data_IF_248514645368
#
_entry.id   IF_248514645368
#
_cell.length_a   1.000
_cell.length_b   1.000
_cell.length_c   1.000
_cell.angle_alpha   90.00
_cell.angle_beta   90.00
_cell.angle_gamma   90.00
#
_symmetry.space_group_name_H-M   'P 1'
#
loop_
_entity.id
_entity.type
_entity.pdbx_description
1 polymer ?
#
# COMPACT_ATOMS: atom_id res chain seq x y z
N UNK A 1 -10.53 25.79 21.21
CA UNK A 1 -9.48 25.97 20.54
C UNK A 1 -8.80 25.26 19.66
N UNK A 2 -8.61 24.15 19.94
CA UNK A 2 -8.02 22.95 19.46
C UNK A 2 -8.29 22.75 17.42
N UNK A 3 -9.75 22.82 17.38
CA UNK A 3 -10.74 22.78 16.38
C UNK A 3 -10.10 24.32 15.35
N UNK A 4 -9.96 25.12 15.75
CA UNK A 4 -9.82 26.51 14.79
C UNK A 4 -8.28 26.35 14.86
N UNK A 5 -7.14 25.87 15.65
CA UNK A 5 -5.69 25.47 15.23
C UNK A 5 -5.57 24.34 14.52
N UNK A 6 -6.56 23.71 14.32
CA UNK A 6 -6.54 22.45 13.50
C UNK A 6 -6.48 23.08 12.03
N UNK A 7 -7.22 23.66 11.86
CA UNK A 7 -7.64 24.63 10.55
C UNK A 7 -7.18 26.08 10.10
N UNK A 8 -6.25 26.52 10.39
CA UNK A 8 -5.45 27.33 10.59
C UNK A 8 -5.92 28.40 10.75
N UNK A 9 -7.18 28.93 11.42
CA UNK A 9 -8.06 30.21 11.74
C UNK A 9 -7.39 30.84 12.94
N UNK A 10 -6.43 31.38 12.18
CA UNK A 10 -5.28 31.73 13.46
C UNK A 10 -6.22 33.45 14.34
N UNK A 11 -7.34 34.12 13.54
CA UNK A 11 -8.58 35.09 13.99
C UNK A 11 -9.04 34.68 15.05
N UNK A 12 -9.77 33.26 14.64
CA UNK A 12 -10.68 32.72 15.43
C UNK A 12 -9.82 32.16 16.95
N UNK A 13 -8.48 31.81 16.93
CA UNK A 13 -7.67 31.50 17.91
C UNK A 13 -7.20 32.64 18.45
N UNK A 14 -6.92 33.56 18.37
CA UNK A 14 -6.91 34.61 19.12
C UNK A 14 -8.29 35.38 19.75
N UNK A 15 -9.16 35.20 19.03
CA UNK A 15 -10.74 35.53 19.50
C UNK A 15 -11.13 34.88 20.85
N UNK A 16 -10.68 33.09 20.61
CA UNK A 16 -10.84 32.73 21.53
C UNK A 16 -9.93 32.33 22.80
N UNK A 17 -9.12 33.47 22.47
CA UNK A 17 -8.17 33.55 23.63
C UNK A 17 -8.47 34.70 24.37
N UNK A 18 -8.95 35.62 24.29
CA UNK A 18 -9.06 37.29 24.41
C UNK A 18 -10.67 36.91 25.16
N UNK A 19 -11.55 36.49 24.60
CA UNK A 19 -12.67 36.38 25.30
C UNK A 19 -13.33 35.37 25.67
N UNK A 20 -12.57 34.55 26.19
CA UNK A 20 -13.34 33.29 27.56
C UNK A 20 -13.38 33.12 29.16
N UNK A 21 -14.57 32.37 29.58
CA UNK A 21 -14.37 31.81 30.34
C UNK A 21 -13.95 30.27 30.36
N UNK A 22 -13.54 29.71 31.07
CA UNK A 22 -12.06 28.61 31.33
C UNK A 22 -13.41 27.18 30.63
N UNK A 23 -14.53 27.62 30.36
CA UNK A 23 -15.59 25.53 30.49
C UNK A 23 -15.28 25.63 28.79
N UNK A 24 -15.82 26.92 28.37
CA UNK A 24 -16.01 26.59 26.38
C UNK A 24 -14.27 26.67 25.76
N UNK A 25 -13.53 27.03 26.70
CA UNK A 25 -12.12 27.14 25.90
C UNK A 25 -11.06 25.55 25.89
N UNK A 26 -11.43 24.49 26.29
CA UNK A 26 -10.42 23.85 26.07
C UNK A 26 -9.39 24.14 25.17
N UNK A 27 -8.16 24.29 25.76
CA UNK A 27 -7.02 24.39 25.17
C UNK A 27 -6.13 23.07 25.27
N UNK A 28 -5.91 22.24 24.14
CA UNK A 28 -4.76 21.19 24.58
C UNK A 28 -3.65 20.96 23.70
N UNK A 29 -2.29 20.77 24.13
CA UNK A 29 -1.27 20.39 23.49
C UNK A 29 -1.66 19.84 21.97
N UNK A 30 -3.18 19.03 21.76
CA UNK A 30 -3.33 19.14 20.33
C UNK A 30 -3.48 20.19 19.25
N UNK A 31 -3.81 21.63 20.11
CA UNK A 31 -4.01 22.77 19.25
C UNK A 31 -2.90 22.60 18.36
N UNK A 32 -1.48 22.59 19.41
CA UNK A 32 -0.25 23.13 18.24
C UNK A 32 -0.15 21.91 17.47
N UNK A 33 -0.18 20.44 18.03
CA UNK A 33 -0.08 19.24 17.21
C UNK A 33 -0.07 19.56 16.03
N UNK A 34 -1.93 19.63 15.89
CA UNK A 34 -2.49 19.39 14.59
C UNK A 34 -2.70 20.99 13.67
N UNK A 35 -1.71 22.51 14.32
CA UNK A 35 -1.33 23.15 13.44
C UNK A 35 -0.68 22.75 12.80
N UNK A 36 0.65 22.65 13.91
CA UNK A 36 2.04 21.87 13.38
C UNK A 36 2.07 20.73 12.27
N UNK A 37 0.71 20.03 12.47
CA UNK A 37 0.88 18.80 11.19
C UNK A 37 -0.12 19.33 9.87
N UNK A 38 -0.71 20.53 10.12
CA UNK A 38 -2.07 21.14 8.77
C UNK A 38 -0.77 22.02 8.58
N UNK A 39 0.30 22.40 8.69
CA UNK A 39 1.09 23.47 8.05
C UNK A 39 0.57 24.72 8.22
N UNK A 40 -0.28 25.05 9.84
CA UNK A 40 -0.21 26.51 10.20
C UNK A 40 0.85 26.96 10.74
N UNK A 41 1.73 27.03 10.25
CA UNK A 41 3.46 28.31 11.15
C UNK A 41 3.03 29.29 11.90
N UNK A 42 1.94 30.26 11.67
CA UNK A 42 1.60 31.36 11.89
C UNK A 42 0.57 31.05 13.49
N UNK A 43 -0.36 30.16 13.23
CA UNK A 43 -0.58 29.47 14.32
C UNK A 43 0.38 28.84 15.30
N UNK A 44 1.20 28.10 15.17
CA UNK A 44 2.09 27.68 16.05
C UNK A 44 3.04 28.60 16.79
N UNK A 45 3.68 29.52 15.70
CA UNK A 45 3.90 30.24 16.71
C UNK A 45 3.24 31.19 17.70
N UNK A 46 1.97 31.52 17.05
CA UNK A 46 1.72 32.12 18.39
C UNK A 46 1.05 31.51 19.14
N UNK A 47 0.46 29.99 19.20
CA UNK A 47 0.05 28.96 20.34
C UNK A 47 1.30 29.37 21.10
N UNK A 48 2.57 29.18 20.39
CA UNK A 48 4.00 29.16 21.73
C UNK A 48 4.16 30.62 22.90
N UNK A 49 3.72 31.19 21.66
CA UNK A 49 4.25 32.79 22.60
C UNK A 49 3.06 33.40 23.66
N UNK A 50 1.82 32.76 23.32
CA UNK A 50 1.04 32.98 23.97
C UNK A 50 -0.13 31.83 25.07
N UNK A 51 -0.15 31.00 24.76
CA UNK A 51 -0.31 29.39 25.37
C UNK A 51 1.08 28.08 26.32
N UNK A 52 0.68 28.38 27.03
CA UNK A 52 1.43 27.42 28.21
C UNK A 52 1.44 25.56 27.56
N UNK A 53 0.32 25.32 27.71
CA UNK A 53 -0.13 23.45 26.99
C UNK A 53 0.93 23.17 26.57
N UNK A 54 1.85 23.90 25.55
CA UNK A 54 2.66 23.35 25.05
C UNK A 54 2.27 22.09 23.68
N UNK A 55 3.25 21.38 22.95
CA UNK A 55 3.15 20.69 22.09
C UNK A 55 3.51 18.96 23.04
N UNK A 56 2.96 17.52 22.01
CA UNK A 56 4.10 16.75 22.22
C UNK A 56 4.91 16.61 20.90
N UNK A 57 5.44 15.43 21.09
CA UNK A 57 6.47 14.61 19.78
C UNK A 57 5.01 14.75 18.35
N UNK A 58 4.40 14.80 18.52
CA UNK A 58 2.86 14.76 17.51
C UNK A 58 3.03 15.74 17.05
N UNK A 59 3.56 17.10 17.14
CA UNK A 59 4.26 18.28 16.22
C UNK A 59 4.83 18.05 15.47
N UNK A 60 5.80 17.65 15.88
CA UNK A 60 7.30 17.58 14.91
C UNK A 60 7.05 16.24 14.29
N UNK A 61 6.26 14.94 14.56
CA UNK A 61 6.18 13.77 13.69
C UNK A 61 4.87 13.96 12.61
N UNK A 62 3.80 14.53 13.18
CA UNK A 62 2.66 15.34 12.22
C UNK A 62 3.58 15.64 11.00
N UNK A 63 4.21 17.45 11.40
CA UNK A 63 4.80 18.18 10.26
C UNK A 63 5.78 17.52 9.68
N UNK A 64 6.50 16.32 10.15
CA UNK A 64 7.51 15.67 9.11
C UNK A 64 6.15 14.94 7.85
N UNK A 65 5.58 14.54 8.46
CA UNK A 65 4.68 13.14 7.83
C UNK A 65 3.76 14.16 6.79
N UNK A 66 3.50 15.56 6.69
CA UNK A 66 2.82 16.14 5.79
C UNK A 66 3.88 16.99 4.92
N UNK A 67 5.49 16.97 5.36
CA UNK A 67 6.38 17.73 4.45
C UNK A 67 6.64 18.80 4.88
N UNK A 68 6.63 19.97 5.67
CA UNK A 68 6.00 20.56 6.59
C UNK A 68 7.65 21.39 7.63
N UNK A 69 8.97 21.13 6.04
CA UNK A 69 10.09 21.57 6.80
C UNK A 69 10.29 23.16 7.70
N UNK A 70 9.68 24.02 7.34
CA UNK A 70 9.64 25.05 7.86
C UNK A 70 8.96 24.76 9.25
N UNK A 71 8.21 23.87 9.46
CA UNK A 71 7.93 23.85 10.99
C UNK A 71 8.59 22.82 11.69
N UNK A 72 8.99 22.32 10.99
CA UNK A 72 9.94 21.17 11.74
C UNK A 72 11.56 21.56 12.43
N UNK A 73 11.84 22.54 11.57
CA UNK A 73 13.15 23.47 12.00
C UNK A 73 13.11 24.18 13.16
N UNK A 74 11.48 25.11 12.73
CA UNK A 74 10.63 25.79 13.78
C UNK A 74 10.56 25.26 15.50
N UNK A 75 10.16 23.84 15.13
CA UNK A 75 9.68 23.28 16.20
C UNK A 75 11.48 22.76 16.94
N UNK A 76 12.20 22.55 16.25
CA UNK A 76 13.51 22.24 16.63
C UNK A 76 14.42 23.08 17.76
N UNK A 77 13.89 24.64 16.97
CA UNK A 77 14.81 25.50 18.01
C UNK A 77 14.10 26.20 18.90
N UNK A 78 12.82 25.92 19.18
CA UNK A 78 12.00 26.48 20.25
C UNK A 78 11.28 25.92 21.45
N UNK A 79 11.20 24.23 20.92
CA UNK A 79 10.54 23.36 21.60
C UNK A 79 11.22 22.43 22.02
N UNK A 80 11.10 21.96 23.16
CA UNK A 80 11.94 20.81 23.87
C UNK A 80 11.41 19.12 23.63
N UNK A 81 10.35 19.09 23.24
CA UNK A 81 9.47 17.96 23.27
C UNK A 81 10.31 17.28 21.76
N UNK A 82 10.85 17.51 20.63
CA UNK A 82 11.66 16.58 19.83
C UNK A 82 10.35 15.76 18.96
N UNK A 83 10.73 14.94 18.36
CA UNK A 83 9.85 14.08 17.46
C UNK A 83 10.46 12.60 18.06
N UNK A 84 10.04 11.63 17.51
CA UNK A 84 9.90 10.49 17.84
C UNK A 84 10.41 9.41 16.33
N UNK A 85 10.90 8.37 16.12
CA UNK A 85 11.10 7.56 14.95
C UNK A 85 10.17 8.07 13.78
N UNK A 86 8.66 8.05 13.96
CA UNK A 86 8.25 8.37 13.42
C UNK A 86 7.90 9.45 12.38
N UNK A 87 9.01 10.37 13.07
CA UNK A 87 9.17 11.62 11.91
C UNK A 87 9.78 10.79 10.75
N UNK A 88 10.74 10.64 10.83
CA UNK A 88 11.28 9.93 9.84
C UNK A 88 10.89 8.54 9.03
N UNK A 89 10.29 8.00 9.89
CA UNK A 89 9.34 6.84 9.22
C UNK A 89 8.57 7.61 8.49
N UNK A 90 7.93 8.56 8.53
CA UNK A 90 6.32 9.07 7.82
C UNK A 90 7.39 10.07 6.76
N UNK A 91 8.67 10.86 7.08
CA UNK A 91 8.79 11.26 6.19
C UNK A 91 8.90 10.87 4.53
N UNK A 92 9.45 9.88 5.24
CA UNK A 92 9.95 8.46 4.23
C UNK A 92 8.70 8.05 3.66
N UNK A 93 7.89 7.34 4.26
CA UNK A 93 6.70 6.92 3.41
C UNK A 93 6.08 7.68 2.48
N UNK A 94 5.76 8.95 2.92
CA UNK A 94 5.38 10.38 2.10
C UNK A 94 6.42 10.94 1.14
N UNK A 95 7.81 10.69 0.90
CA UNK A 95 8.61 10.89 -0.25
C UNK A 95 8.95 12.18 0.54
N UNK A 96 8.98 12.95 1.54
CA UNK A 96 9.52 13.90 1.79
C UNK A 96 11.15 13.79 2.01
N UNK A 97 11.90 13.63 0.91
CA UNK A 97 13.35 13.57 1.37
C UNK A 97 13.93 14.56 1.57
N UNK A 98 13.79 15.89 1.74
CA UNK A 98 14.23 17.13 2.47
C UNK A 98 14.34 17.55 3.81
N UNK A 99 12.90 17.13 4.70
CA UNK A 99 12.56 16.82 5.76
C UNK A 99 13.61 15.80 6.48
N UNK A 100 13.18 14.07 5.72
CA UNK A 100 14.30 13.30 6.22
C UNK A 100 15.95 13.55 6.16
N UNK A 101 16.18 14.49 4.96
CA UNK A 101 17.67 14.73 4.98
C UNK A 101 18.15 15.35 6.52
N UNK A 102 17.33 16.09 6.61
CA UNK A 102 17.10 17.15 7.90
C UNK A 102 17.23 16.78 9.09
N UNK A 103 15.89 15.95 8.84
CA UNK A 103 15.89 14.99 10.55
C UNK A 103 17.21 14.49 11.16
N UNK A 104 17.74 13.83 9.92
CA UNK A 104 18.63 12.85 9.72
C UNK A 104 20.15 13.89 10.54
N UNK A 105 20.46 15.10 9.98
CA UNK A 105 21.28 15.79 10.40
C UNK A 105 21.15 16.56 11.77
N UNK A 106 20.11 17.02 11.95
CA UNK A 106 19.59 17.59 13.50
C UNK A 106 18.94 16.86 14.12
N UNK A 107 18.96 15.52 14.21
CA UNK A 107 17.72 14.82 15.03
C UNK A 107 18.56 13.25 15.43
N UNK A 108 18.89 12.40 16.28
CA UNK A 108 19.53 11.00 16.98
C UNK A 108 18.50 10.07 16.91
N UNK A 109 17.01 10.53 16.99
CA UNK A 109 16.11 9.55 17.09
C UNK A 109 16.10 8.44 15.74
N UNK A 110 16.29 8.40 14.67
CA UNK A 110 16.62 7.61 13.35
C UNK A 110 15.00 7.35 12.93
N UNK A 111 15.63 6.56 12.76
CA UNK A 111 14.23 5.38 11.83
C UNK A 111 14.41 4.32 12.34
N UNK A 112 12.98 3.61 11.96
CA UNK A 112 12.87 1.82 11.82
C UNK A 112 13.22 1.36 10.22
N UNK A 113 13.17 0.46 10.28
CA UNK A 113 13.48 -0.63 8.91
C UNK A 113 12.01 -0.08 8.23
N UNK A 114 10.68 -0.08 8.61
CA UNK A 114 10.07 0.23 8.16
C UNK A 114 9.78 1.95 7.29
N UNK A 115 11.24 2.80 7.39
CA UNK A 115 11.19 3.88 7.04
C UNK A 115 11.22 3.73 5.46
N UNK A 116 12.18 2.34 5.69
CA UNK A 116 12.54 2.22 3.75
C UNK A 116 11.57 1.63 3.17
N UNK A 117 10.65 0.56 3.90
CA UNK A 117 9.74 -0.26 3.72
C UNK A 117 8.65 0.33 2.96
N UNK A 118 8.31 1.45 3.71
CA UNK A 118 7.05 2.22 3.43
C UNK A 118 7.69 2.97 2.31
N UNK A 119 8.64 3.70 2.19
CA UNK A 119 9.28 4.42 1.19
C UNK A 119 8.96 3.80 0.00
N UNK A 120 9.68 2.21 0.11
CA UNK A 120 9.62 1.25 -1.48
C UNK A 120 8.31 1.52 -1.65
N UNK A 121 7.30 1.01 -0.44
CA UNK A 121 5.69 0.69 -1.13
C UNK A 121 5.43 1.91 -1.72
N UNK A 122 5.20 2.86 -1.70
CA UNK A 122 5.07 4.21 -2.24
C UNK A 122 5.77 5.06 -3.60
N UNK A 123 6.88 3.90 -4.01
CA UNK A 123 7.78 4.13 -4.98
C UNK A 123 8.37 5.15 -4.54
N UNK A 124 8.87 6.09 -3.91
CA UNK A 124 9.44 7.09 -3.53
C UNK A 124 11.30 6.33 -3.73
N UNK A 125 11.54 5.95 -4.85
CA UNK A 125 12.81 5.53 -5.26
C UNK A 125 14.31 6.34 -4.76
N UNK A 126 13.76 7.68 -4.84
CA UNK A 126 15.10 8.67 -4.36
C UNK A 126 15.55 8.42 -2.52
N UNK A 127 14.17 8.42 -1.91
CA UNK A 127 13.74 8.31 -0.76
C UNK A 127 14.57 7.12 0.15
N UNK A 128 14.09 5.71 -0.95
CA UNK A 128 15.14 4.03 -0.77
C UNK A 128 16.32 4.53 -1.10
N UNK A 129 17.02 5.06 -1.99
CA UNK A 129 18.56 4.97 -2.26
C UNK A 129 19.14 5.76 -1.08
N UNK A 130 18.79 7.22 -0.68
CA UNK A 130 18.99 8.17 0.35
C UNK A 130 19.44 7.23 1.75
N UNK A 131 18.31 6.45 2.19
CA UNK A 131 18.09 5.67 3.18
C UNK A 131 19.21 4.47 3.10
N UNK A 132 19.36 3.70 2.12
CA UNK A 132 20.80 3.01 2.09
C UNK A 132 21.38 3.51 2.04
N UNK A 133 21.96 4.75 1.56
CA UNK A 133 23.50 5.40 1.65
C UNK A 133 24.08 5.82 2.85
N UNK A 134 22.56 6.62 3.35
CA UNK A 134 22.98 6.95 4.91
C UNK A 134 22.52 6.57 5.90
N UNK A 135 21.73 5.00 6.38
CA UNK A 135 21.62 4.79 7.29
C UNK A 135 21.64 3.46 7.17
N UNK A 136 21.65 2.68 8.28
CA UNK A 136 21.91 1.43 8.64
C UNK A 136 20.77 0.32 9.20
N UNK A 137 19.71 1.08 9.36
CA UNK A 137 18.64 -0.13 9.22
C UNK A 137 18.00 -1.08 8.74
N UNK A 138 18.46 -0.04 7.36
CA UNK A 138 18.16 -1.18 6.21
C UNK A 138 16.60 -1.60 6.28
N UNK A 139 15.81 -2.62 5.33
CA UNK A 139 14.71 -2.53 4.88
C UNK A 139 14.71 -4.57 5.15
N UNK A 140 13.12 -4.60 5.56
CA UNK A 140 12.60 -6.04 5.62
C UNK A 140 12.28 -6.34 4.11
N UNK A 141 11.66 -7.54 4.02
CA UNK A 141 11.27 -8.20 2.47
C UNK A 141 10.10 -7.22 2.15
N UNK A 142 9.52 -6.85 3.18
CA UNK A 142 7.90 -6.63 2.62
C UNK A 142 8.57 -5.32 1.53
N UNK A 143 9.28 -4.51 1.80
CA UNK A 143 9.95 -3.23 1.06
C UNK A 143 9.86 -3.70 -0.75
N UNK A 144 10.25 -5.19 -1.00
CA UNK A 144 10.18 -5.42 -2.32
C UNK A 144 8.70 -6.07 -2.63
N UNK A 145 8.25 -6.80 -1.43
CA UNK A 145 6.84 -7.35 -1.72
C UNK A 145 5.66 -6.07 -1.88
N UNK A 146 5.87 -5.19 -1.35
CA UNK A 146 4.91 -3.52 -1.38
C UNK A 146 5.62 -3.40 -2.68
N UNK A 147 6.54 -3.07 -3.23
CA UNK A 147 6.89 -2.27 -4.31
C UNK A 147 6.59 -3.00 -5.26
N UNK A 148 6.24 -3.75 -5.23
CA UNK A 148 5.95 -4.95 -6.46
C UNK A 148 4.22 -5.41 -6.90
N UNK A 149 3.85 -5.23 -5.48
CA UNK A 149 2.21 -5.05 -5.59
C UNK A 149 1.38 -3.86 -6.08
N UNK A 150 2.35 -2.68 -5.87
CA UNK A 150 1.66 -1.38 -6.05
C UNK A 150 2.33 -0.64 -7.33
N UNK A 151 3.07 -2.03 -8.25
CA UNK A 151 3.94 -1.72 -9.41
C UNK A 151 4.45 -1.01 -10.02
N UNK A 152 5.61 -0.77 -8.33
CA UNK A 152 6.60 0.04 -8.45
C UNK A 152 7.79 -0.42 -9.24
N UNK A 153 8.25 -0.96 -10.31
CA UNK A 153 8.84 -1.90 -10.79
C UNK A 153 10.49 -1.10 -10.63
N UNK A 154 10.85 0.19 -11.05
CA UNK A 154 11.99 1.06 -10.64
C UNK A 154 12.55 0.58 -9.30
N UNK A 155 11.76 0.46 -8.27
CA UNK A 155 12.02 0.14 -7.03
C UNK A 155 12.33 -0.91 -6.78
N UNK A 156 11.46 -1.93 -6.82
CA UNK A 156 11.41 -3.61 -7.23
C UNK A 156 13.27 -3.37 -7.99
N UNK A 157 13.54 -3.40 -8.97
CA UNK A 157 14.91 -3.64 -9.38
C UNK A 157 15.92 -3.09 -8.71
N UNK A 158 15.78 -1.61 -8.53
CA UNK A 158 16.93 -1.31 -7.29
C UNK A 158 17.07 -1.84 -6.30
N UNK A 159 15.76 -2.31 -5.54
CA UNK A 159 16.35 -3.36 -4.22
C UNK A 159 16.95 -4.04 -4.16
N UNK A 160 16.23 -5.23 -5.65
CA UNK A 160 17.27 -6.38 -5.94
C UNK A 160 18.89 -6.13 -5.95
N UNK A 161 19.09 -5.42 -6.83
CA UNK A 161 20.31 -4.85 -7.00
C UNK A 161 21.36 -4.37 -5.72
N UNK A 162 20.67 -4.04 -4.80
CA UNK A 162 21.56 -3.20 -3.59
C UNK A 162 20.92 -4.01 -2.47
N UNK A 163 20.15 -4.62 -2.00
CA UNK A 163 19.59 -5.40 -0.96
C UNK A 163 19.53 -6.93 -1.35
N UNK A 164 19.65 -7.68 0.29
CA UNK A 164 19.37 -9.40 0.23
C UNK A 164 18.32 -10.00 0.76
N UNK A 165 17.43 -8.76 1.70
CA UNK A 165 16.30 -9.27 2.14
C UNK A 165 15.32 -9.85 1.57
N UNK A 166 15.16 -9.74 0.20
CA UNK A 166 14.95 -10.25 -0.40
C UNK A 166 13.10 -9.80 -0.68
N UNK A 167 12.21 -10.98 -1.12
CA UNK A 167 10.69 -10.75 -0.72
C UNK A 167 10.06 -11.83 -0.57
N UNK A 168 8.72 -11.76 0.25
CA UNK A 168 7.85 -12.45 0.54
C UNK A 168 7.71 -13.76 -0.22
N UNK A 169 7.74 -15.05 0.13
CA UNK A 169 7.14 -15.94 -0.69
C UNK A 169 6.01 -15.77 -1.29
N UNK A 170 4.95 -15.59 -1.27
CA UNK A 170 3.46 -15.15 -1.66
C UNK A 170 3.52 -13.95 -2.14
N UNK A 171 4.75 -13.36 -2.64
CA UNK A 171 4.94 -12.19 -3.40
C UNK A 171 4.08 -12.22 -4.80
N UNK A 172 4.41 -13.52 -5.84
CA UNK A 172 3.51 -13.33 -7.07
C UNK A 172 2.43 -13.37 -7.27
N UNK A 173 2.12 -14.58 -6.03
CA UNK A 173 0.19 -14.44 -6.19
C UNK A 173 -0.40 -12.98 -5.41
N UNK A 174 0.31 -12.28 -5.13
CA UNK A 174 -0.24 -10.68 -4.62
C UNK A 174 0.16 -10.01 -5.60
N UNK A 175 0.85 -10.39 -6.23
CA UNK A 175 1.23 -9.20 -7.48
C UNK A 175 0.41 -9.17 -8.91
N UNK A 176 -0.08 -10.83 -9.08
CA UNK A 176 -0.89 -11.25 -9.82
C UNK A 176 -2.20 -10.88 -9.22
N UNK A 177 -2.67 -10.99 -8.21
CA UNK A 177 -3.74 -10.39 -8.27
C UNK A 177 -4.20 -8.65 -8.87
N UNK A 178 -3.08 -8.03 -8.54
CA UNK A 178 -2.87 -6.68 -8.89
C UNK A 178 -2.95 -6.56 -10.76
N UNK A 179 -2.67 -7.46 -11.57
CA UNK A 179 -3.03 -7.96 -12.62
C UNK A 179 -2.12 -6.61 -13.51
N UNK A 180 -0.61 -6.26 -12.96
CA UNK A 180 0.54 -5.86 -13.54
C UNK A 180 1.23 -6.99 -14.17
N UNK A 181 1.44 -7.57 -15.35
CA UNK A 181 2.16 -8.66 -16.14
C UNK A 181 3.34 -8.30 -16.31
N UNK A 182 4.14 -7.30 -15.93
CA UNK A 182 5.10 -6.48 -16.21
C UNK A 182 6.48 -7.09 -14.75
N UNK A 183 5.70 -6.70 -13.90
CA UNK A 183 5.94 -6.87 -12.54
C UNK A 183 5.76 -8.65 -12.34
N UNK A 184 5.05 -8.98 -12.30
CA UNK A 184 4.93 -10.66 -12.62
C UNK A 184 5.84 -11.20 -13.23
N UNK A 185 6.69 -10.93 -14.83
CA UNK A 185 7.16 -11.33 -15.25
C UNK A 185 8.95 -11.12 -14.80
N UNK A 186 9.11 -9.92 -14.45
CA UNK A 186 10.07 -9.76 -13.48
C UNK A 186 10.27 -10.24 -12.55
N UNK A 187 9.35 -10.44 -11.56
CA UNK A 187 9.39 -11.19 -10.49
C UNK A 187 9.77 -12.87 -10.34
N UNK A 188 8.75 -13.45 -11.39
CA UNK A 188 9.20 -14.85 -11.55
C UNK A 188 10.29 -15.26 -12.26
N UNK A 189 10.89 -14.02 -13.16
CA UNK A 189 12.04 -14.66 -13.77
C UNK A 189 13.65 -14.09 -12.94
N UNK A 190 13.38 -13.42 -11.95
CA UNK A 190 14.50 -12.94 -10.96
C UNK A 190 14.36 -13.20 -9.84
N UNK A 191 13.27 -14.21 -9.09
CA UNK A 191 12.90 -14.14 -7.61
C UNK A 191 12.78 -15.91 -7.63
N UNK A 192 13.81 -16.14 -6.87
CA UNK A 192 13.75 -18.19 -7.02
C UNK A 192 12.85 -18.54 -5.61
N UNK A 193 12.46 -18.00 -4.62
CA UNK A 193 11.73 -17.75 -3.47
C UNK A 193 10.77 -17.50 -3.75
N UNK A 194 9.95 -17.06 -4.44
CA UNK A 194 8.68 -16.84 -4.89
C UNK A 194 7.79 -18.71 -5.02
N UNK A 195 6.11 -18.46 -4.69
CA UNK A 195 5.35 -19.15 -4.88
C UNK A 195 5.37 -19.44 -6.53
N UNK A 196 5.18 -20.00 -7.47
CA UNK A 196 4.64 -20.02 -9.13
C UNK A 196 3.46 -20.57 -8.94
N UNK A 197 2.78 -21.55 -7.88
CA UNK A 197 2.12 -22.50 -8.46
C UNK A 197 0.53 -21.72 -7.49
N UNK A 198 1.01 -21.35 -6.62
CA UNK A 198 -0.59 -20.27 -5.86
C UNK A 198 -0.50 -19.08 -6.78
N UNK A 199 0.39 -18.63 -7.38
CA UNK A 199 0.16 -17.79 -8.44
C UNK A 199 -0.49 -18.08 -9.49
N UNK A 200 -0.07 -18.58 -10.07
CA UNK A 200 -0.96 -19.84 -11.11
C UNK A 200 -2.50 -19.70 -10.91
N UNK A 201 -2.54 -20.05 -9.27
CA UNK A 201 -4.00 -20.47 -8.86
C UNK A 201 -5.00 -19.69 -8.76
N UNK A 202 -4.12 -17.75 -8.44
CA UNK A 202 -4.55 -16.74 -8.18
C UNK A 202 -5.11 -16.06 -9.74
N UNK A 203 -4.01 -16.29 -10.70
CA UNK A 203 -4.02 -15.81 -11.90
C UNK A 203 -5.70 -16.16 -12.35
N UNK A 204 -5.91 -17.27 -12.32
CA UNK A 204 -7.18 -18.00 -12.79
C UNK A 204 -8.34 -17.18 -11.66
N UNK A 205 -8.53 -17.29 -10.23
CA UNK A 205 -9.21 -16.52 -9.46
C UNK A 205 -9.99 -15.58 -9.91
N UNK A 206 -8.64 -14.54 -10.13
CA UNK A 206 -8.95 -13.23 -10.65
C UNK A 206 -8.84 -13.12 -12.29
N UNK A 207 -9.25 -14.22 -13.15
CA UNK A 207 -9.29 -13.83 -14.65
C UNK A 207 -8.34 -13.00 -15.18
N UNK A 208 -6.98 -13.15 -14.75
CA UNK A 208 -5.99 -12.56 -15.07
C UNK A 208 -5.23 -13.55 -16.37
N UNK A 209 -6.06 -13.25 -17.40
CA UNK A 209 -5.55 -14.51 -18.84
C UNK A 209 -4.58 -14.14 -19.11
N UNK A 210 -4.01 -13.18 -19.63
CA UNK A 210 -2.56 -12.58 -19.92
C UNK A 210 -1.40 -13.21 -19.11
N UNK A 211 -1.34 -13.06 -17.75
CA UNK A 211 -0.73 -14.23 -16.94
C UNK A 211 -0.64 -15.06 -16.60
N UNK A 212 -2.04 -16.13 -17.07
CA UNK A 212 -1.93 -17.36 -16.91
C UNK A 212 -1.69 -17.72 -18.27
N UNK A 213 -1.69 -17.00 -18.96
CA UNK A 213 -0.84 -17.79 -20.49
C UNK A 213 0.78 -17.29 -20.43
N UNK A 214 1.09 -16.73 -19.69
CA UNK A 214 2.54 -16.64 -19.43
C UNK A 214 3.02 -17.50 -18.34
N UNK A 215 2.49 -17.82 -17.34
CA UNK A 215 2.81 -18.98 -16.61
C UNK A 215 2.86 -20.21 -17.00
N UNK A 216 1.43 -20.43 -17.76
CA UNK A 216 1.58 -21.56 -18.51
C UNK A 216 2.37 -21.46 -19.66
N UNK A 217 3.31 -20.68 -20.15
CA UNK A 217 4.30 -20.73 -21.15
C UNK A 217 5.42 -20.91 -20.25
N UNK A 218 5.13 -21.13 -18.92
CA UNK A 218 6.46 -21.60 -18.33
C UNK A 218 6.40 -22.86 -17.49
N UNK A 219 5.57 -23.38 -18.06
CA UNK A 219 5.17 -24.90 -17.31
C UNK A 219 4.62 -25.23 -16.09
N UNK A 220 3.93 -23.95 -15.42
CA UNK A 220 3.49 -23.78 -13.98
C UNK A 220 1.99 -24.63 -14.00
N UNK A 221 2.10 -25.58 -13.28
CA UNK A 221 0.91 -26.30 -13.41
C UNK A 221 -0.28 -25.19 -12.55
N UNK A 222 -1.86 -25.36 -12.94
CA UNK A 222 -3.00 -25.49 -12.04
C UNK A 222 -2.81 -25.35 -10.69
N UNK A 223 -2.53 -26.42 -10.35
CA UNK A 223 -3.04 -26.94 -8.94
C UNK A 223 -4.49 -28.05 -9.31
N UNK A 224 -5.01 -28.24 -8.20
CA UNK A 224 -6.93 -29.03 -8.15
C UNK A 224 -7.47 -27.72 -7.91
N UNK A 225 -8.56 -27.56 -8.56
CA UNK A 225 -9.44 -27.09 -8.92
C UNK A 225 -10.61 -27.56 -8.51
N UNK A 226 -10.93 -28.77 -8.11
CA UNK A 226 -11.91 -29.36 -7.74
C UNK A 226 -12.66 -28.66 -6.48
N UNK A 227 -13.86 -28.38 -6.78
CA UNK A 227 -14.87 -28.00 -5.50
C UNK A 227 -14.77 -26.33 -5.82
N UNK A 228 -13.71 -25.87 -6.02
CA UNK A 228 -13.66 -24.00 -6.45
C UNK A 228 -14.73 -23.64 -7.60
N UNK A 229 -15.30 -22.70 -7.32
CA UNK A 229 -16.41 -22.25 -7.74
C UNK A 229 -15.45 -20.58 -8.24
N UNK A 230 -15.58 -20.57 -9.98
CA UNK A 230 -15.19 -19.35 -10.90
C UNK A 230 -15.68 -18.17 -10.99
N UNK A 231 -15.86 -17.44 -9.90
CA UNK A 231 -17.00 -16.43 -10.14
C UNK A 231 -17.07 -15.20 -11.40
N UNK A 232 -17.79 -15.43 -12.57
CA UNK A 232 -17.47 -14.45 -13.69
C UNK A 232 -16.34 -14.86 -14.07
N UNK A 233 -15.91 -15.72 -14.53
CA UNK A 233 -14.65 -15.32 -15.18
C UNK A 233 -14.99 -15.44 -16.93
N UNK A 234 -13.99 -14.34 -17.55
CA UNK A 234 -13.96 -14.41 -18.93
C UNK A 234 -14.20 -16.01 -19.75
N UNK A 235 -15.06 -15.99 -20.82
CA UNK A 235 -15.35 -16.85 -21.38
C UNK A 235 -13.76 -17.46 -22.52
N UNK A 236 -13.22 -16.31 -22.32
CA UNK A 236 -12.14 -16.59 -23.09
C UNK A 236 -10.91 -17.36 -22.18
N UNK A 237 -10.52 -17.13 -20.99
CA UNK A 237 -10.22 -17.69 -19.83
C UNK A 237 -10.79 -19.06 -19.78
N UNK A 238 -12.17 -19.13 -20.03
CA UNK A 238 -12.88 -20.72 -19.59
C UNK A 238 -12.90 -21.38 -20.82
N UNK A 239 -12.74 -21.00 -22.15
CA UNK A 239 -12.45 -22.09 -22.92
C UNK A 239 -10.71 -22.42 -23.17
N UNK A 240 -10.37 -21.62 -22.90
CA UNK A 240 -8.92 -21.62 -22.84
C UNK A 240 -8.44 -23.21 -22.04
N UNK A 241 -9.11 -22.67 -20.38
CA UNK A 241 -9.14 -23.80 -19.12
C UNK A 241 -9.22 -25.10 -19.85
N UNK A 242 -10.47 -25.29 -20.24
CA UNK A 242 -11.45 -26.40 -20.53
C UNK A 242 -10.20 -27.56 -22.02
N UNK A 243 -9.83 -26.33 -22.68
CA UNK A 243 -8.78 -26.99 -23.88
C UNK A 243 -7.54 -27.22 -23.19
N UNK A 244 -7.07 -26.42 -22.39
CA UNK A 244 -5.54 -27.00 -21.68
C UNK A 244 -5.43 -28.04 -20.55
N UNK A 245 -6.83 -27.77 -19.78
CA UNK A 245 -6.34 -28.26 -18.68
C UNK A 245 -7.96 -28.91 -17.98
N UNK A 246 -8.50 -29.86 -18.84
CA UNK A 246 -9.60 -30.26 -18.76
C UNK A 246 -9.55 -31.05 -17.36
N UNK A 247 -8.55 -32.14 -17.42
CA UNK A 247 -8.58 -32.57 -16.11
C UNK A 247 -8.23 -31.64 -15.44
N UNK A 248 -7.59 -31.41 -15.00
CA UNK A 248 -7.01 -29.88 -13.71
C UNK A 248 -8.16 -29.16 -13.10
N UNK A 249 -9.07 -29.10 -13.87
CA UNK A 249 -10.65 -28.15 -13.81
C UNK A 249 -11.49 -29.10 -13.97
N UNK A 250 -11.56 -30.22 -13.63
CA UNK A 250 -12.54 -31.72 -13.31
C UNK A 250 -13.11 -31.17 -12.11
N UNK A 251 -14.14 -31.14 -11.00
CA UNK A 251 -15.26 -30.56 -10.53
C UNK A 251 -15.19 -29.06 -9.92
N UNK A 252 -14.88 -28.48 -10.91
CA UNK A 252 -14.40 -27.10 -11.03
C UNK A 252 -16.37 -26.53 -11.16
N UNK A 253 -16.58 -26.03 -10.69
CA UNK A 253 -17.67 -24.61 -10.83
C UNK A 253 -17.77 -23.00 -11.46
N UNK A 254 -18.46 -22.91 -12.41
CA UNK A 254 -18.74 -21.57 -13.37
C UNK A 254 -19.56 -20.67 -12.53
N UNK A 255 -19.94 -19.45 -11.65
CA UNK A 255 -20.81 -19.07 -12.02
C UNK A 255 -20.90 -17.77 -13.10
N UNK A 256 -21.97 -18.00 -14.24
CA UNK A 256 -21.99 -17.10 -15.40
C UNK A 256 -23.06 -16.39 -15.06
N UNK A 257 -23.39 -14.93 -15.33
CA UNK A 257 -24.68 -14.22 -15.46
C UNK A 257 -25.41 -15.10 -16.28
N UNK A 258 -26.87 -15.18 -16.08
CA UNK A 258 -27.86 -15.18 -16.57
C UNK A 258 -27.80 -14.49 -18.36
N UNK A 259 -27.70 -13.41 -18.03
CA UNK A 259 -27.68 -12.63 -19.26
C UNK A 259 -26.54 -12.62 -20.62
N UNK A 260 -25.27 -13.40 -20.02
CA UNK A 260 -24.50 -13.96 -20.89
C UNK A 260 -24.90 -15.38 -21.38
N UNK A 261 -26.49 -15.11 -22.74
CA UNK A 261 -26.51 -16.09 -23.54
C UNK A 261 -25.66 -17.14 -24.27
N UNK A 262 -24.49 -16.30 -24.76
CA UNK A 262 -23.41 -16.82 -25.23
C UNK A 262 -22.84 -17.98 -24.97
N UNK A 263 -22.04 -17.19 -23.50
CA UNK A 263 -21.53 -17.70 -22.34
C UNK A 263 -22.26 -19.34 -22.20
N UNK A 264 -23.45 -19.05 -21.51
CA UNK A 264 -24.44 -20.08 -21.10
C UNK A 264 -24.38 -21.46 -22.28
N UNK A 265 -24.78 -20.46 -23.51
CA UNK A 265 -25.29 -21.51 -24.32
C UNK A 265 -23.75 -22.18 -24.51
N UNK A 266 -22.75 -21.80 -24.58
CA UNK A 266 -21.21 -22.59 -24.94
C UNK A 266 -21.01 -23.85 -23.47
N UNK A 267 -21.61 -23.29 -22.21
CA UNK A 267 -21.20 -24.45 -21.32
C UNK A 267 -22.17 -25.38 -21.60
N UNK A 268 -23.26 -25.28 -22.24
CA UNK A 268 -24.20 -26.45 -22.73
C UNK A 268 -23.67 -27.58 -23.68
N UNK A 269 -23.15 -26.87 -24.14
CA UNK A 269 -22.42 -27.14 -25.59
C UNK A 269 -21.23 -28.10 -25.63
N UNK A 270 -20.52 -27.79 -24.04
CA UNK A 270 -18.94 -28.38 -24.19
C UNK A 270 -19.46 -29.33 -22.36
N UNK A 271 -20.70 -29.95 -22.90
CA UNK A 271 -21.45 -30.72 -21.57
C UNK A 271 -21.06 -30.22 -20.22
N UNK A 272 -21.25 -29.24 -19.72
CA UNK A 272 -20.91 -28.70 -18.63
C UNK A 272 -22.17 -29.30 -17.71
N UNK A 273 -22.45 -29.60 -16.30
CA UNK A 273 -23.60 -29.79 -16.16
C UNK A 273 -24.00 -28.65 -15.25
N UNK A 274 -25.31 -28.09 -15.46
CA UNK A 274 -25.79 -27.06 -14.70
C UNK A 274 -26.25 -27.67 -13.56
N UNK A 275 -26.05 -27.03 -12.11
CA UNK A 275 -26.14 -27.39 -10.73
C UNK A 275 -27.49 -25.98 -10.37
N UNK A 276 -26.90 -25.10 -10.68
CA UNK A 276 -28.23 -23.97 -10.17
C UNK A 276 -28.33 -23.22 -11.30
N UNK A 277 -29.69 -22.81 -11.11
CA UNK A 277 -29.87 -21.86 -12.30
C UNK A 277 -31.15 -20.82 -11.30
N UNK A 278 -31.01 -19.29 -11.39
CA UNK A 278 -31.13 -18.20 -10.38
C UNK A 278 -31.23 -17.00 -11.23
N UNK A 279 -32.84 -16.12 -10.97
CA UNK A 279 -32.59 -14.97 -12.25
C UNK A 279 -31.51 -14.43 -12.42
N UNK A 280 -30.19 -14.20 -11.36
CA UNK A 280 -28.85 -13.35 -11.88
C UNK A 280 -27.87 -14.47 -12.38
N UNK A 281 -27.69 -15.56 -12.01
CA UNK A 281 -26.54 -16.21 -12.42
C UNK A 281 -26.85 -17.71 -12.39
N UNK A 282 -26.16 -18.31 -13.29
CA UNK A 282 -26.04 -19.74 -13.72
C UNK A 282 -24.82 -20.69 -13.09
N UNK A 283 -24.96 -21.94 -12.48
CA UNK A 283 -23.78 -22.32 -12.17
C UNK A 283 -23.40 -23.79 -12.73
N UNK A 284 -22.69 -23.93 -13.59
CA UNK A 284 -22.20 -24.89 -14.64
C UNK A 284 -20.99 -25.65 -13.37
N UNK A 285 -21.05 -26.66 -13.75
CA UNK A 285 -19.76 -27.68 -13.50
C UNK A 285 -19.42 -27.93 -14.30
N UNK A 286 -17.70 -28.17 -14.30
CA UNK A 286 -17.35 -28.97 -15.55
C UNK A 286 -16.83 -30.62 -14.60
N UNK A 287 -17.31 -31.60 -15.47
CA UNK A 287 -17.32 -32.99 -14.82
C UNK A 287 -16.72 -33.77 -15.81
#
# INVERSE_FOLDING_TARGET
>A
MDSAAKNGHLDVVKWLHDNRDEECSRCTHLAMDKAAANGFLDVVQWLHAYRSEGCSSSAMDGAAREGHLGIVQWLHVHRDEGCTKLAMDYAASYGHLEVLKWLHANRTEGCAPAAMDWAASYGHLDVVQWLHSNRSEGCTAVAMTAAAMRGHLGVVRWLHCNRTEGCLEDTLSKVVATGNIEVVKWIYENRSEVDSRSAMKEAIIHDRFEIVVYLHSKDVEIGDFADITLYGPSWELTQWLVKNYAEGISGCSFEIPTWDYRFNDWCRQASMRRINHDEGVTLWLYD
#
